data_IF_831886778510
#
_entry.id   IF_831886778510
#
_cell.length_a   1.000
_cell.length_b   1.000
_cell.length_c   1.000
_cell.angle_alpha   90.00
_cell.angle_beta   90.00
_cell.angle_gamma   90.00
#
_symmetry.space_group_name_H-M   'P 1'
#
loop_
_entity.id
_entity.type
_entity.pdbx_description
1 polymer ?
#
# COMPACT_ATOMS: atom_id res chain seq x y z
N UNK A 1 11.14 12.62 38.44
CA UNK A 1 9.89 12.02 37.14
C UNK A 1 8.48 11.91 37.82
N UNK A 2 7.13 13.07 38.21
CA UNK A 2 6.27 12.66 38.56
C UNK A 2 5.61 11.44 37.91
N UNK A 3 5.07 10.23 38.84
CA UNK A 3 3.91 9.53 38.34
C UNK A 3 2.79 9.51 37.73
N UNK A 4 2.15 9.52 37.02
CA UNK A 4 0.62 9.95 36.37
C UNK A 4 0.31 9.12 36.82
N UNK A 5 -0.60 9.12 37.94
CA UNK A 5 -1.15 8.39 38.59
C UNK A 5 -2.54 8.00 37.44
N UNK A 6 -2.99 6.76 36.75
CA UNK A 6 -4.08 6.59 35.74
C UNK A 6 -5.36 5.68 36.32
N UNK A 7 -6.34 6.34 36.35
CA UNK A 7 -7.45 5.84 36.77
C UNK A 7 -7.87 4.45 36.34
N UNK A 8 -7.69 3.43 37.37
CA UNK A 8 -7.89 2.18 37.44
C UNK A 8 -9.17 1.51 36.77
N UNK A 9 -9.29 0.94 35.24
CA UNK A 9 -10.15 0.13 34.54
C UNK A 9 -10.80 -1.02 35.93
N UNK A 10 -12.21 -0.96 35.60
CA UNK A 10 -12.71 -1.66 36.66
C UNK A 10 -12.85 -3.05 35.84
N UNK A 11 -12.88 -3.31 35.00
CA UNK A 11 -13.25 -4.66 33.76
C UNK A 11 -12.13 -4.89 33.07
N UNK A 12 -10.91 -4.38 33.36
CA UNK A 12 -9.90 -4.57 31.87
C UNK A 12 -9.17 -6.01 32.60
N UNK A 13 -8.29 -6.77 31.41
CA UNK A 13 -7.84 -7.92 31.96
C UNK A 13 -7.02 -7.73 32.68
N UNK A 14 -6.53 -9.64 33.00
CA UNK A 14 -5.21 -10.22 33.84
C UNK A 14 -3.73 -9.25 33.96
N UNK A 15 -3.73 -9.22 32.77
CA UNK A 15 -2.04 -8.70 32.44
C UNK A 15 -2.41 -7.14 32.18
N UNK A 16 -3.16 -6.38 32.08
CA UNK A 16 -3.24 -4.82 32.01
C UNK A 16 -3.42 -4.89 33.58
N UNK A 17 -4.25 -5.21 34.53
CA UNK A 17 -4.04 -4.82 35.90
C UNK A 17 -2.89 -5.05 36.44
N UNK A 18 -2.25 -6.37 36.16
CA UNK A 18 -0.66 -7.12 36.59
C UNK A 18 0.23 -6.07 36.42
N UNK A 19 0.61 -5.12 35.08
CA UNK A 19 0.50 -4.70 34.26
C UNK A 19 0.79 -2.70 35.22
N UNK A 20 -0.42 -2.45 35.69
CA UNK A 20 -0.67 -1.15 36.42
C UNK A 20 -0.67 -0.13 35.16
N UNK A 21 -1.02 -0.94 33.98
CA UNK A 21 -2.03 -0.01 32.65
C UNK A 21 -3.11 -0.21 32.33
N UNK A 22 -3.33 0.99 31.75
CA UNK A 22 -5.40 1.34 31.10
C UNK A 22 -5.45 0.11 30.30
N UNK A 23 -6.15 -1.05 30.57
CA UNK A 23 -7.39 -1.72 29.69
C UNK A 23 -7.88 -1.23 28.83
N UNK A 24 -8.21 -1.51 27.34
CA UNK A 24 -8.92 -0.80 26.39
C UNK A 24 -10.50 -1.91 26.25
N UNK A 25 -10.04 -2.91 27.11
CA UNK A 25 -11.34 -4.01 27.74
C UNK A 25 -12.06 -4.75 26.44
N UNK A 26 -11.51 -4.49 25.47
CA UNK A 26 -11.94 -5.39 23.93
C UNK A 26 -11.36 -6.74 24.26
N UNK A 27 -12.33 -7.41 23.51
CA UNK A 27 -12.54 -8.91 23.64
C UNK A 27 -12.29 -9.86 22.20
N UNK A 28 -11.89 -10.95 22.17
CA UNK A 28 -11.50 -11.38 23.34
C UNK A 28 -10.45 -11.30 23.70
N UNK A 29 -9.33 -10.43 22.97
CA UNK A 29 -8.04 -9.85 23.69
C UNK A 29 -7.56 -8.56 23.05
N UNK A 30 -7.27 -7.92 24.55
CA UNK A 30 -7.23 -6.18 24.63
C UNK A 30 -6.15 -6.06 23.76
N UNK A 31 -6.12 -4.99 22.83
CA UNK A 31 -5.35 -3.81 22.03
C UNK A 31 -3.65 -4.08 22.46
N UNK A 32 -3.84 -3.61 24.07
CA UNK A 32 -1.81 -3.59 24.96
C UNK A 32 -1.67 -5.36 24.68
N UNK A 33 -2.65 -6.46 24.80
CA UNK A 33 -1.82 -7.77 24.96
C UNK A 33 -1.50 -8.50 23.50
N UNK A 34 -2.47 -8.05 22.71
CA UNK A 34 -2.06 -8.41 21.24
C UNK A 34 -0.76 -7.63 20.77
N UNK A 35 -0.97 -6.55 20.95
CA UNK A 35 0.74 -5.47 20.95
C UNK A 35 1.71 -6.04 21.40
N UNK A 36 1.56 -6.67 22.33
CA UNK A 36 3.06 -6.88 23.21
C UNK A 36 3.09 -8.62 23.00
N UNK A 37 2.45 -9.61 22.60
CA UNK A 37 1.93 -10.74 22.07
C UNK A 37 1.79 -11.54 23.50
N UNK A 38 0.88 -10.99 24.34
CA UNK A 38 0.86 -11.53 25.75
C UNK A 38 -0.77 -12.56 25.64
N UNK A 39 -0.63 -13.90 26.40
CA UNK A 39 -1.77 -14.35 26.80
C UNK A 39 -3.08 -13.24 27.37
N UNK A 40 -3.97 -12.66 27.04
CA UNK A 40 -4.82 -11.78 27.48
C UNK A 40 -6.09 -13.01 28.09
N UNK A 41 -5.46 -13.01 29.16
CA UNK A 41 -7.48 -13.59 30.52
C UNK A 41 -8.12 -12.44 30.42
N UNK A 42 -9.17 -12.29 30.57
CA UNK A 42 -10.29 -11.44 31.18
C UNK A 42 -11.08 -12.16 32.09
N UNK A 43 -10.58 -12.57 33.48
CA UNK A 43 -11.21 -13.40 34.36
C UNK A 43 -12.43 -13.37 34.04
N UNK A 44 -13.62 -14.57 33.98
CA UNK A 44 -15.27 -14.56 34.17
C UNK A 44 -14.85 -16.21 33.59
N UNK A 45 -15.73 -17.02 34.51
CA UNK A 45 -16.34 -17.32 36.05
C UNK A 45 -15.49 -18.58 36.60
N UNK A 46 -15.83 -18.65 38.16
CA UNK A 46 -15.84 -19.39 38.83
C UNK A 46 -16.11 -21.08 38.42
N UNK A 47 -15.33 -21.67 37.40
CA UNK A 47 -15.18 -23.47 37.28
C UNK A 47 -14.36 -24.03 38.48
N UNK A 48 -15.15 -24.82 39.12
CA UNK A 48 -14.15 -25.76 40.19
C UNK A 48 -13.14 -26.37 39.53
N UNK A 49 -12.03 -26.54 40.51
CA UNK A 49 -11.23 -27.79 40.73
C UNK A 49 -11.58 -28.12 41.76
N UNK A 50 -12.25 -29.45 42.01
CA UNK A 50 -12.21 -30.35 43.37
C UNK A 50 -11.03 -30.08 44.16
N UNK A 51 -11.29 -29.82 45.51
CA UNK A 51 -10.37 -30.29 46.92
C UNK A 51 -11.79 -30.39 47.71
N UNK A 52 -10.69 -31.56 48.76
CA UNK A 52 -11.53 -33.04 49.97
C UNK A 52 -11.65 -31.85 51.20
N UNK A 53 -12.76 -31.87 51.97
CA UNK A 53 -12.32 -31.50 53.46
C UNK A 53 -12.45 -30.02 53.86
N UNK A 54 -12.95 -29.54 55.01
CA UNK A 54 -13.78 -29.92 56.15
C UNK A 54 -14.97 -28.48 56.69
N UNK A 55 -15.92 -29.34 57.07
CA UNK A 55 -17.13 -29.06 58.14
C UNK A 55 -16.80 -27.74 59.07
N UNK A 56 -17.44 -26.29 58.59
CA UNK A 56 -18.38 -26.22 59.60
C UNK A 56 -19.22 -25.24 60.09
N UNK A 57 -20.67 -25.39 59.73
CA UNK A 57 -21.20 -24.24 60.68
C UNK A 57 -21.53 -22.42 60.30
N UNK A 58 -22.50 -21.72 59.84
CA UNK A 58 -23.39 -21.44 59.73
C UNK A 58 -23.72 -20.40 60.93
N UNK A 59 -24.80 -19.26 60.95
CA UNK A 59 -24.59 -18.06 60.37
C UNK A 59 -25.37 -16.82 61.98
N UNK A 60 -25.07 -15.53 61.47
CA UNK A 60 -25.90 -14.24 62.00
C UNK A 60 -25.80 -13.11 61.47
N UNK A 61 -27.09 -12.75 60.76
CA UNK A 61 -27.44 -11.15 60.73
C UNK A 61 -26.93 -9.98 62.03
N UNK A 62 -27.13 -8.45 61.17
CA UNK A 62 -27.99 -7.78 61.52
C UNK A 62 -27.16 -6.52 60.83
N UNK A 63 -28.36 -5.49 60.48
CA UNK A 63 -28.64 -4.40 59.90
C UNK A 63 -28.67 -3.11 60.93
N UNK A 64 -28.29 -1.70 61.16
CA UNK A 64 -28.75 -0.63 61.39
C UNK A 64 -27.65 -0.32 62.68
N UNK A 65 -27.54 1.37 62.58
CA UNK A 65 -28.22 2.30 62.63
C UNK A 65 -27.16 3.81 62.44
N UNK A 66 -28.78 4.97 61.79
CA UNK A 66 -28.19 6.03 61.86
C UNK A 66 -27.89 6.80 63.05
N UNK A 67 -26.81 7.98 63.31
CA UNK A 67 -27.11 8.87 63.90
C UNK A 67 -26.26 10.39 64.16
N UNK A 68 -26.48 11.36 63.25
CA UNK A 68 -25.76 12.73 63.74
C UNK A 68 -26.82 13.48 65.05
N UNK A 69 -26.23 15.02 64.88
CA UNK A 69 -25.94 15.94 64.27
C UNK A 69 -24.95 16.91 65.14
N UNK A 70 -24.75 17.65 65.61
CA UNK A 70 -24.62 19.41 64.86
C UNK A 70 -23.35 20.25 65.01
N UNK A 71 -22.78 21.26 64.33
CA UNK A 71 -22.47 22.35 65.17
C UNK A 71 -21.91 23.12 63.94
N UNK A 72 -23.31 23.87 62.55
CA UNK A 72 -23.36 25.46 62.35
C UNK A 72 -22.31 25.94 62.57
N UNK A 73 -22.76 27.41 61.50
CA UNK A 73 -22.28 27.90 60.59
C UNK A 73 -21.71 29.02 60.18
N UNK A 74 -21.67 29.86 58.73
CA UNK A 74 -21.23 31.01 58.00
C UNK A 74 -20.21 31.41 57.98
N UNK A 75 -19.67 32.31 56.62
CA UNK A 75 -20.80 32.53 55.73
C UNK A 75 -19.76 32.91 54.37
N UNK A 76 -20.86 32.79 52.75
CA UNK A 76 -20.86 33.51 52.12
C UNK A 76 -19.61 33.46 51.13
N UNK A 77 -19.26 33.53 50.05
CA UNK A 77 -19.83 33.79 48.50
C UNK A 77 -19.57 32.53 47.72
N UNK A 78 -20.59 31.85 46.77
CA UNK A 78 -20.48 31.44 45.64
C UNK A 78 -19.79 32.31 44.87
N UNK A 79 -18.70 32.21 43.79
CA UNK A 79 -19.12 32.72 42.23
C UNK A 79 -18.18 32.11 41.64
N UNK A 80 -19.31 31.63 40.24
CA UNK A 80 -19.12 30.40 39.29
C UNK A 80 -17.66 30.77 38.28
N UNK A 81 -16.39 29.88 39.04
CA UNK A 81 -16.06 30.22 37.77
C UNK A 81 -16.86 28.95 36.25
N UNK A 82 -17.29 30.03 35.59
CA UNK A 82 -17.61 29.54 34.32
C UNK A 82 -16.97 28.44 33.64
N UNK A 83 -17.15 27.10 32.72
CA UNK A 83 -16.86 26.55 31.82
C UNK A 83 -17.22 27.16 30.75
N UNK A 84 -16.03 28.16 30.57
CA UNK A 84 -16.17 28.49 28.95
C UNK A 84 -14.59 27.27 28.32
N UNK A 85 -15.38 26.13 27.86
CA UNK A 85 -14.54 25.72 26.84
C UNK A 85 -14.09 26.31 25.77
N UNK A 86 -12.28 26.63 26.23
CA UNK A 86 -11.63 26.59 25.16
C UNK A 86 -11.27 25.60 24.80
N UNK A 87 -11.93 24.24 24.03
CA UNK A 87 -11.56 23.48 23.00
C UNK A 87 -11.12 24.10 21.97
N UNK A 88 -9.79 24.52 21.92
CA UNK A 88 -9.12 24.48 20.79
C UNK A 88 -9.57 24.42 19.19
N UNK A 89 -9.83 25.45 18.51
CA UNK A 89 -10.31 25.15 17.35
C UNK A 89 -9.04 25.21 16.80
N UNK A 90 -7.91 25.01 16.91
CA UNK A 90 -6.50 25.06 16.72
C UNK A 90 -6.54 23.61 16.05
N UNK A 91 -7.15 22.72 16.12
CA UNK A 91 -7.10 21.08 15.84
C UNK A 91 -8.75 20.44 14.97
N UNK A 92 -9.07 21.57 14.63
CA UNK A 92 -10.52 20.99 13.70
C UNK A 92 -9.25 20.55 12.45
N UNK A 93 -9.11 21.56 11.65
CA UNK A 93 -8.77 21.01 10.67
C UNK A 93 -6.73 20.47 10.55
N UNK A 94 -6.76 19.04 9.81
CA UNK A 94 -5.18 18.44 10.24
C UNK A 94 -4.44 19.22 8.95
N UNK A 95 -3.77 20.52 9.13
CA UNK A 95 -3.46 21.01 8.33
C UNK A 95 -2.09 20.47 7.19
N UNK A 96 -1.45 19.49 8.04
CA UNK A 96 -0.57 18.53 7.07
C UNK A 96 -1.36 17.41 6.12
N UNK A 97 -2.27 16.96 6.96
CA UNK A 97 -3.28 16.25 5.70
C UNK A 97 -4.13 17.47 4.13
N UNK A 98 -3.73 18.48 4.94
CA UNK A 98 -4.45 19.63 4.04
C UNK A 98 -2.59 20.25 2.90
N UNK A 99 -2.02 19.98 3.42
CA UNK A 99 -0.87 20.25 2.73
C UNK A 99 -0.44 18.99 1.74
N UNK A 100 -1.21 17.83 2.17
CA UNK A 100 -0.67 16.37 1.24
C UNK A 100 -2.04 16.70 0.31
N UNK A 101 -3.12 17.16 0.34
CA UNK A 101 -4.59 16.93 -0.41
C UNK A 101 -4.66 18.29 -1.48
N UNK A 102 -4.21 19.90 -0.97
CA UNK A 102 -4.14 20.81 -1.66
C UNK A 102 -2.70 20.14 -3.09
N UNK A 103 -1.30 19.57 -2.36
CA UNK A 103 -0.50 18.78 -3.47
C UNK A 103 -1.50 18.37 -4.33
N UNK A 104 -1.84 17.14 -3.81
CA UNK A 104 -2.77 15.70 -5.00
C UNK A 104 -4.06 16.53 -5.85
N UNK A 105 -4.27 17.54 -5.86
CA UNK A 105 -5.45 18.23 -6.30
C UNK A 105 -4.47 19.59 -7.52
N UNK A 106 -3.49 19.97 -6.94
CA UNK A 106 -2.91 21.04 -7.69
C UNK A 106 -1.67 20.12 -8.91
N UNK A 107 -0.77 19.42 -8.46
CA UNK A 107 0.07 18.35 -9.37
C UNK A 107 -0.35 17.52 -10.18
N UNK A 108 0.08 17.55 -11.16
CA UNK A 108 -0.75 17.03 -12.38
C UNK A 108 0.21 15.84 -12.69
N UNK A 109 1.43 15.82 -12.40
CA UNK A 109 2.29 14.65 -12.55
C UNK A 109 2.35 13.51 -11.29
N UNK A 110 1.39 13.53 -10.35
CA UNK A 110 1.16 12.97 -9.33
C UNK A 110 0.68 11.73 -10.01
N UNK A 111 -0.33 11.67 -10.76
CA UNK A 111 -1.51 11.04 -11.01
C UNK A 111 -0.96 10.90 -12.84
N UNK A 112 0.05 10.72 -12.83
CA UNK A 112 0.38 10.78 -14.81
C UNK A 112 0.60 9.09 -14.73
N UNK A 113 -0.41 8.53 -14.73
CA UNK A 113 -0.47 6.68 -14.98
C UNK A 113 0.12 6.51 -16.13
N UNK A 114 0.47 7.22 -17.01
CA UNK A 114 -0.07 6.57 -18.53
C UNK A 114 -0.62 6.70 -19.45
N UNK A 115 -2.00 7.43 -18.70
CA UNK A 115 -3.28 7.16 -19.50
C UNK A 115 -3.70 8.76 -20.67
N UNK A 116 -4.03 9.08 -21.23
CA UNK A 116 -4.18 10.14 -21.65
C UNK A 116 -4.68 11.45 -21.11
N UNK A 117 -4.20 12.52 -21.13
CA UNK A 117 -3.70 13.88 -20.73
C UNK A 117 -5.25 14.37 -20.58
N UNK A 118 -6.11 14.15 -21.50
CA UNK A 118 -7.36 14.67 -21.32
C UNK A 118 -8.23 13.98 -20.18
N UNK A 119 -7.72 12.53 -20.22
CA UNK A 119 -8.29 11.36 -19.27
C UNK A 119 -8.05 11.76 -17.60
N UNK A 120 -6.49 12.19 -17.45
CA UNK A 120 -5.91 12.18 -16.33
C UNK A 120 -6.67 13.35 -15.17
N UNK A 121 -7.04 14.39 -15.76
CA UNK A 121 -8.15 14.73 -14.99
C UNK A 121 -9.49 14.43 -14.71
N UNK A 122 -9.75 13.52 -15.44
CA UNK A 122 -11.57 13.48 -15.51
C UNK A 122 -10.95 12.26 -14.36
N UNK A 123 -10.41 11.10 -14.34
CA UNK A 123 -9.88 10.18 -13.46
C UNK A 123 -9.31 10.42 -11.95
N UNK A 124 -8.82 11.75 -12.53
CA UNK A 124 -8.42 12.64 -11.08
C UNK A 124 -9.91 13.03 -10.38
N UNK A 125 -10.81 13.66 -10.93
CA UNK A 125 -11.99 14.25 -10.02
C UNK A 125 -12.78 12.94 -9.91
N UNK A 126 -12.82 11.69 -10.44
CA UNK A 126 -13.73 10.82 -10.31
C UNK A 126 -12.78 10.15 -8.69
N UNK A 127 -11.48 10.31 -8.97
CA UNK A 127 -11.10 9.70 -7.55
C UNK A 127 -10.83 10.78 -5.89
N UNK A 128 -10.90 11.93 -6.45
CA UNK A 128 -11.44 12.74 -5.42
C UNK A 128 -13.09 12.54 -5.01
N UNK A 129 -13.94 12.38 -5.56
CA UNK A 129 -15.50 12.11 -5.46
C UNK A 129 -15.77 11.03 -4.64
N UNK A 130 -14.93 10.16 -5.26
CA UNK A 130 -15.25 8.81 -4.47
C UNK A 130 -14.22 8.46 -2.79
N UNK A 131 -13.18 9.28 -2.90
CA UNK A 131 -12.41 9.62 -1.69
C UNK A 131 -12.79 10.01 -0.57
N UNK A 132 -14.19 11.30 -0.77
CA UNK A 132 -14.71 11.55 -0.03
C UNK A 132 -15.94 10.64 1.06
N UNK A 133 -16.38 9.67 0.34
CA UNK A 133 -17.31 8.50 0.60
C UNK A 133 -16.18 6.95 0.86
N UNK A 134 -15.06 7.13 0.90
CA UNK A 134 -14.14 5.43 0.95
C UNK A 134 -12.67 6.30 1.90
N UNK A 135 -13.12 6.53 2.70
CA UNK A 135 -11.84 6.64 3.84
C UNK A 135 -10.67 5.92 3.63
N UNK A 136 -10.36 4.64 3.22
CA UNK A 136 -9.06 4.04 2.80
C UNK A 136 -8.17 4.83 1.60
N UNK A 137 -9.34 4.98 0.83
CA UNK A 137 -9.01 5.65 -0.31
C UNK A 137 -8.24 7.10 -0.56
N UNK A 138 -9.17 7.54 0.54
CA UNK A 138 -8.56 9.25 1.08
C UNK A 138 -7.31 8.86 1.74
N UNK A 139 -6.97 8.56 2.54
CA UNK A 139 -5.94 7.82 3.03
C UNK A 139 -4.74 7.49 1.81
N UNK A 140 -5.02 6.40 1.54
CA UNK A 140 -3.82 6.25 0.06
C UNK A 140 -3.71 7.37 -1.26
N UNK A 141 -4.76 8.00 -1.54
CA UNK A 141 -4.30 9.28 -1.94
C UNK A 141 -3.64 10.55 -1.37
N UNK A 142 -3.39 10.71 -0.21
CA UNK A 142 -2.70 11.32 0.77
C UNK A 142 -1.70 10.50 0.58
N UNK A 143 -1.62 9.34 1.28
CA UNK A 143 -0.52 8.95 1.55
C UNK A 143 0.74 9.07 0.09
N UNK A 144 -0.04 8.99 -1.56
CA UNK A 144 1.06 9.11 -2.41
C UNK A 144 0.84 10.17 -2.64
N UNK A 145 0.36 11.36 -2.27
CA UNK A 145 0.47 12.73 -2.53
C UNK A 145 1.76 12.97 -1.42
N UNK A 146 2.01 12.20 -0.24
CA UNK A 146 3.27 12.88 0.52
C UNK A 146 4.60 11.60 -0.15
N UNK A 147 3.98 10.33 -0.89
CA UNK A 147 5.44 9.80 -1.27
C UNK A 147 5.81 10.58 -2.62
N UNK A 148 5.45 11.72 -3.79
CA UNK A 148 5.70 12.21 -4.09
C UNK A 148 6.20 13.38 -3.85
N UNK A 149 5.64 14.32 -2.92
CA UNK A 149 6.38 15.69 -1.89
C UNK A 149 7.74 14.73 -1.50
N UNK A 150 8.24 13.76 -1.10
CA UNK A 150 9.24 12.97 -0.94
C UNK A 150 10.22 13.27 -1.59
N UNK A 151 10.30 12.77 -3.17
CA UNK A 151 10.72 13.14 -4.56
C UNK A 151 11.25 14.69 -4.50
N UNK A 152 10.09 15.33 -4.38
CA UNK A 152 10.57 16.68 -5.05
C UNK A 152 11.10 17.79 -4.21
N UNK A 153 11.28 17.30 -2.61
CA UNK A 153 11.65 17.80 -1.86
C UNK A 153 12.85 17.06 -0.97
N UNK A 154 13.78 16.77 -1.53
CA UNK A 154 14.41 15.84 -0.91
C UNK A 154 15.44 16.36 0.69
N UNK A 155 15.42 17.57 0.85
CA UNK A 155 15.58 18.08 2.32
C UNK A 155 14.45 17.95 3.56
N UNK A 156 13.35 17.27 2.54
CA UNK A 156 12.20 16.94 3.87
C UNK A 156 12.05 15.81 3.44
N UNK A 157 12.34 14.98 2.68
CA UNK A 157 12.20 13.93 2.20
C UNK A 157 11.99 12.34 2.80
N UNK A 158 12.62 12.84 4.18
CA UNK A 158 12.30 11.14 5.29
C UNK A 158 11.45 11.68 5.99
N UNK A 159 10.95 13.22 6.35
CA UNK A 159 9.22 13.43 6.71
C UNK A 159 8.73 12.94 5.74
N UNK A 160 8.31 13.00 4.85
CA UNK A 160 7.19 12.73 3.63
C UNK A 160 7.39 11.38 3.55
N UNK A 161 8.21 10.64 3.40
CA UNK A 161 8.32 9.03 3.69
C UNK A 161 7.57 8.35 4.85
N UNK A 162 7.78 8.92 6.46
CA UNK A 162 7.20 9.08 7.20
C UNK A 162 5.86 8.97 7.40
N UNK A 163 5.23 10.03 6.69
CA UNK A 163 3.81 10.09 6.37
C UNK A 163 2.83 9.14 5.68
N UNK A 164 4.03 9.06 4.31
CA UNK A 164 3.45 8.26 2.79
C UNK A 164 3.12 7.05 3.92
N UNK A 165 4.01 6.45 4.67
CA UNK A 165 3.89 4.73 5.05
C UNK A 165 2.87 5.07 6.22
N UNK A 166 2.74 5.73 6.59
CA UNK A 166 1.47 5.88 8.14
C UNK A 166 0.34 5.72 7.34
N UNK A 167 0.15 7.04 6.71
CA UNK A 167 -1.09 6.65 6.04
C UNK A 167 -1.45 5.63 4.96
N UNK A 168 -0.59 5.04 4.25
CA UNK A 168 -0.45 3.88 3.60
C UNK A 168 -1.14 2.44 4.33
N UNK A 169 -0.39 2.46 5.58
CA UNK A 169 -0.91 1.91 6.27
C UNK A 169 -2.20 2.12 6.93
N UNK A 170 -2.56 2.99 7.37
CA UNK A 170 -4.22 3.11 7.66
C UNK A 170 -5.25 2.94 6.56
N UNK A 171 -4.51 3.48 5.63
CA UNK A 171 -5.23 3.10 4.13
C UNK A 171 -5.32 1.26 4.42
N UNK A 172 -4.38 0.58 3.87
CA UNK A 172 -4.92 -1.03 4.52
C UNK A 172 -5.32 -1.35 5.20
N UNK A 173 -5.49 -0.81 6.05
CA UNK A 173 -6.40 -0.90 7.90
C UNK A 173 -7.35 -1.33 7.70
N UNK A 174 -7.79 0.53 6.59
CA UNK A 174 -9.75 0.60 6.91
C UNK A 174 -10.31 -0.37 5.54
N UNK A 175 -9.10 -0.04 4.27
CA UNK A 175 -9.67 -1.15 3.55
C UNK A 175 -9.81 -2.92 3.68
N UNK A 176 -8.96 -3.35 4.71
CA UNK A 176 -9.24 -4.23 5.22
C UNK A 176 -10.06 -4.59 6.17
N UNK A 177 -10.60 -3.76 6.89
CA UNK A 177 -11.41 -3.63 7.77
C UNK A 177 -13.39 -3.47 6.73
N UNK A 178 -13.44 -3.45 5.82
CA UNK A 178 -14.65 -3.34 4.95
C UNK A 178 -14.82 -4.46 4.04
N UNK A 179 -16.32 -4.45 3.77
CA UNK A 179 -16.93 -5.66 3.35
C UNK A 179 -16.50 -6.12 2.22
N UNK A 180 -15.98 -7.43 1.86
CA UNK A 180 -14.94 -8.65 1.21
C UNK A 180 -15.52 -8.34 -0.25
N UNK A 181 -16.88 -8.13 -0.11
CA UNK A 181 -18.16 -8.85 -1.64
C UNK A 181 -17.70 -7.27 -2.13
N UNK A 182 -17.58 -7.52 -3.21
CA UNK A 182 -17.11 -6.17 -4.46
C UNK A 182 -18.78 -6.05 -5.49
N UNK A 183 -19.88 -4.97 -5.32
CA UNK A 183 -21.13 -5.02 -5.58
C UNK A 183 -21.01 -3.21 -6.59
N UNK A 184 -21.93 -2.74 -7.41
CA UNK A 184 -21.80 -1.95 -7.68
C UNK A 184 -22.09 -0.92 -7.00
N UNK A 185 -21.97 -0.92 -5.50
CA UNK A 185 -21.56 0.55 -4.49
C UNK A 185 -20.54 0.74 -4.42
N UNK A 186 -19.36 -0.50 -4.56
CA UNK A 186 -18.28 -0.08 -4.08
C UNK A 186 -16.95 -0.18 -4.82
N UNK A 187 -17.58 -0.87 -5.99
CA UNK A 187 -16.52 -1.71 -7.14
C UNK A 187 -15.77 -0.53 -7.29
N UNK A 188 -15.71 0.66 -7.67
CA UNK A 188 -15.33 2.07 -8.20
C UNK A 188 -14.28 2.22 -7.10
N UNK A 189 -14.25 3.13 -5.91
CA UNK A 189 -13.58 3.11 -4.93
C UNK A 189 -12.52 2.34 -4.76
N UNK A 190 -13.35 0.90 -4.77
CA UNK A 190 -12.46 -0.16 -4.41
C UNK A 190 -10.81 -0.39 -5.51
N UNK A 191 -11.59 0.08 -6.89
CA UNK A 191 -10.54 -0.12 -8.11
C UNK A 191 -9.87 1.10 -8.04
N UNK A 192 -10.06 2.55 -7.56
CA UNK A 192 -9.39 3.30 -7.71
C UNK A 192 -7.97 3.08 -6.26
N UNK A 193 -8.91 2.74 -5.11
CA UNK A 193 -7.94 2.50 -4.23
C UNK A 193 -5.96 1.36 -4.76
N UNK A 194 -6.79 0.31 -5.33
CA UNK A 194 -6.24 -0.58 -5.89
C UNK A 194 -4.79 -0.21 -7.01
N UNK A 195 -5.45 0.85 -7.73
CA UNK A 195 -4.52 1.51 -8.55
C UNK A 195 -3.62 2.62 -8.08
N UNK A 196 -4.33 3.56 -6.97
CA UNK A 196 -3.72 4.13 -6.24
C UNK A 196 -1.98 3.67 -5.44
N UNK A 197 -2.48 2.49 -5.03
CA UNK A 197 -1.57 1.94 -3.60
C UNK A 197 -0.63 0.43 -4.76
N UNK A 198 -0.87 0.23 -6.20
CA UNK A 198 -0.18 -0.11 -7.16
C UNK A 198 0.93 0.59 -7.66
N UNK A 199 0.37 1.84 -7.82
CA UNK A 199 1.77 3.11 -8.49
C UNK A 199 2.53 3.60 -6.93
N UNK A 200 2.13 3.78 -5.83
CA UNK A 200 2.83 3.72 -4.47
C UNK A 200 3.95 2.52 -4.39
N UNK A 201 3.56 1.47 -4.33
CA UNK A 201 4.59 0.03 -4.13
C UNK A 201 5.42 0.36 -5.21
N UNK A 202 4.72 0.40 -6.58
CA UNK A 202 6.02 0.83 -7.81
C UNK A 202 6.66 1.67 -7.78
N UNK A 203 6.77 2.64 -7.07
CA UNK A 203 7.39 3.94 -6.93
C UNK A 203 8.33 3.63 -5.81
N UNK A 204 7.78 2.95 -4.49
CA UNK A 204 8.82 2.04 -3.13
C UNK A 204 9.71 1.16 -4.00
N UNK A 205 9.46 0.21 -4.70
CA UNK A 205 10.48 -0.60 -5.24
C UNK A 205 11.13 -0.53 -6.21
N UNK A 206 10.65 0.66 -7.37
CA UNK A 206 11.78 1.25 -8.04
C UNK A 206 12.78 2.39 -7.53
N UNK A 207 12.57 3.10 -6.08
CA UNK A 207 13.44 3.69 -5.62
C UNK A 207 14.41 2.64 -4.70
N UNK A 208 13.94 1.63 -4.79
CA UNK A 208 15.21 0.95 -3.81
C UNK A 208 16.12 0.49 -3.99
N UNK A 209 16.90 1.06 -3.17
CA UNK A 209 18.69 1.32 -3.19
C UNK A 209 19.44 0.71 -1.78
N UNK A 210 19.76 -1.00 -2.10
CA UNK A 210 20.32 -1.15 -0.79
C UNK A 210 21.41 -2.22 -1.12
N UNK A 211 22.40 -2.42 0.14
CA UNK A 211 23.68 -2.58 -0.04
C UNK A 211 23.73 -4.10 -0.44
N UNK A 212 22.46 -4.78 -0.39
CA UNK A 212 22.52 -6.81 -1.38
C UNK A 212 22.15 -5.98 -2.81
N UNK A 213 22.20 -5.38 -3.47
CA UNK A 213 22.50 -5.38 -5.02
C UNK A 213 20.83 -5.74 -5.36
N UNK A 214 20.98 -6.35 -6.23
CA UNK A 214 20.04 -6.73 -7.24
C UNK A 214 19.18 -8.10 -6.12
N UNK A 215 19.79 -9.01 -5.38
CA UNK A 215 18.62 -9.19 -4.20
C UNK A 215 17.95 -8.51 -3.55
N UNK A 216 18.25 -7.47 -3.05
CA UNK A 216 17.20 -6.63 -2.48
C UNK A 216 16.24 -5.62 -3.60
N UNK A 217 16.79 -5.34 -4.16
CA UNK A 217 15.86 -4.79 -5.26
C UNK A 217 14.91 -5.75 -5.67
N UNK A 218 15.17 -7.34 -6.08
CA UNK A 218 14.47 -8.39 -6.35
C UNK A 218 13.33 -8.63 -5.41
N UNK A 219 13.90 -8.23 -4.30
CA UNK A 219 12.78 -9.17 -3.30
C UNK A 219 11.52 -7.80 -3.13
N UNK A 220 11.52 -6.67 -2.97
CA UNK A 220 10.93 -5.25 -2.92
C UNK A 220 10.13 -5.30 -4.39
N UNK A 221 10.58 -5.50 -5.87
CA UNK A 221 10.14 -5.29 -6.77
C UNK A 221 9.26 -7.27 -7.01
N UNK A 222 9.51 -8.20 -6.27
CA UNK A 222 8.61 -8.99 -6.70
C UNK A 222 7.50 -9.39 -5.75
N UNK A 223 7.59 -8.62 -4.68
CA UNK A 223 6.64 -8.28 -3.89
C UNK A 223 5.69 -7.09 -4.26
N UNK A 224 5.86 -5.91 -5.08
CA UNK A 224 5.47 -5.41 -5.38
C UNK A 224 4.41 -5.89 -6.98
N UNK A 225 5.09 -6.92 -7.68
CA UNK A 225 4.46 -7.32 -8.72
C UNK A 225 3.43 -8.36 -8.19
N UNK A 226 3.60 -8.78 -7.25
CA UNK A 226 2.61 -10.25 -7.11
C UNK A 226 1.53 -9.67 -5.64
N UNK A 227 1.50 -8.23 -4.84
CA UNK A 227 0.80 -7.39 -4.50
C UNK A 227 -0.31 -6.98 -5.69
N UNK A 228 0.29 -6.28 -6.81
CA UNK A 228 -0.69 -5.52 -8.07
C UNK A 228 -0.78 -6.77 -8.63
N UNK A 229 -0.95 -7.82 -9.19
CA UNK A 229 -1.69 -8.93 -9.93
C UNK A 229 -2.64 -9.37 -8.65
N UNK A 230 -2.95 -8.89 -7.44
CA UNK A 230 -3.98 -9.50 -6.31
C UNK A 230 -5.02 -8.70 -6.92
N UNK A 231 -4.42 -7.26 -6.79
CA UNK A 231 -5.09 -6.04 -7.12
C UNK A 231 -6.06 -6.47 -8.65
N UNK A 232 -5.12 -6.68 -9.36
CA UNK A 232 -5.60 -7.02 -11.07
C UNK A 232 -6.70 -8.03 -11.16
N UNK A 233 -6.79 -9.13 -10.17
CA UNK A 233 -7.97 -10.03 -10.18
C UNK A 233 -8.84 -9.70 -9.53
N UNK A 234 -9.07 -9.03 -8.42
CA UNK A 234 -10.01 -7.94 -7.94
C UNK A 234 -10.61 -7.30 -9.04
N UNK A 235 -9.89 -6.53 -9.61
CA UNK A 235 -10.43 -5.49 -11.24
C UNK A 235 -11.07 -6.48 -12.09
N UNK A 236 -10.52 -7.86 -12.70
CA UNK A 236 -11.14 -8.58 -13.37
C UNK A 236 -12.26 -8.79 -12.77
N UNK A 237 -12.77 -9.67 -11.71
CA UNK A 237 -13.75 -9.85 -10.96
C UNK A 237 -14.66 -8.83 -11.02
N UNK A 238 -14.42 -8.17 -10.79
CA UNK A 238 -15.06 -6.37 -11.11
C UNK A 238 -15.93 -6.12 -12.52
N UNK A 239 -15.01 -6.73 -13.39
CA UNK A 239 -15.19 -6.05 -14.73
C UNK A 239 -16.83 -5.75 -15.41
N UNK A 240 -17.54 -6.68 -15.34
CA UNK A 240 -18.88 -6.20 -15.51
C UNK A 240 -19.67 -4.87 -14.91
N UNK A 241 -19.11 -4.53 -13.80
CA UNK A 241 -19.74 -4.22 -12.69
C UNK A 241 -19.15 -2.41 -12.68
N UNK A 242 -17.84 -2.36 -13.20
CA UNK A 242 -16.69 -1.18 -13.71
C UNK A 242 -17.41 -0.55 -15.16
N UNK A 243 -18.01 -1.67 -15.87
CA UNK A 243 -18.27 -1.39 -16.90
C UNK A 243 -19.59 0.05 -16.97
N UNK A 244 -20.13 -0.49 -15.93
CA UNK A 244 -21.51 0.54 -15.65
C UNK A 244 -20.98 1.85 -14.88
N UNK A 245 -20.07 2.19 -14.55
CA UNK A 245 -19.18 3.35 -14.18
C UNK A 245 -18.88 4.71 -14.85
N UNK A 246 -18.37 5.97 -14.05
CA UNK A 246 -18.07 7.16 -15.12
C UNK A 246 -16.18 6.34 -15.58
N UNK A 247 -16.01 5.16 -15.06
CA UNK A 247 -14.76 5.21 -15.89
C UNK A 247 -14.83 4.08 -16.97
N UNK A 248 -15.52 3.97 -17.69
CA UNK A 248 -15.76 2.56 -18.59
C UNK A 248 -15.06 2.94 -19.66
N UNK A 249 -14.83 4.45 -20.19
CA UNK A 249 -14.52 4.82 -21.43
C UNK A 249 -12.40 4.58 -21.17
N UNK A 250 -11.81 5.11 -20.34
CA UNK A 250 -10.73 4.63 -19.74
C UNK A 250 -10.52 2.87 -19.60
N UNK A 251 -11.40 2.44 -19.03
CA UNK A 251 -11.16 1.23 -18.96
C UNK A 251 -11.48 0.07 -20.31
N UNK A 252 -12.22 0.92 -21.03
CA UNK A 252 -12.59 0.51 -22.24
C UNK A 252 -11.48 0.05 -23.25
N UNK A 253 -10.55 2.00 -23.07
CA UNK A 253 -9.57 1.88 -23.51
C UNK A 253 -8.32 1.33 -23.72
N UNK A 254 -7.93 1.45 -22.29
CA UNK A 254 -7.20 0.74 -21.53
C UNK A 254 -7.27 -1.10 -22.47
N UNK A 255 -7.85 -1.30 -21.80
CA UNK A 255 -8.09 -3.11 -23.10
C UNK A 255 -7.94 -3.14 -23.91
N UNK A 256 -8.50 -2.57 -24.94
CA UNK A 256 -7.83 -2.26 -26.51
C UNK A 256 -6.82 -2.21 -26.78
N UNK A 257 -6.14 -1.39 -25.91
CA UNK A 257 -4.98 -0.67 -26.36
C UNK A 257 -4.00 -1.90 -25.63
N UNK A 258 -4.32 -3.03 -24.91
CA UNK A 258 -3.67 -3.69 -24.10
C UNK A 258 -3.83 -5.46 -24.87
N UNK A 259 -4.84 -5.58 -26.25
CA UNK A 259 -4.98 -6.98 -26.46
C UNK A 259 -4.68 -6.46 -28.37
N UNK A 260 -3.92 -5.20 -28.11
CA UNK A 260 -3.12 -5.10 -30.05
C UNK A 260 -2.30 -5.89 -29.95
N UNK A 261 -2.04 -6.60 -31.08
CA UNK A 261 -0.96 -7.21 -31.40
C UNK A 261 0.38 -6.57 -31.25
N UNK A 262 1.68 -7.36 -31.33
CA UNK A 262 2.68 -6.07 -31.42
C UNK A 262 3.08 -5.77 -32.61
N UNK A 263 3.78 -5.00 -33.05
CA UNK A 263 4.62 -4.48 -34.11
C UNK A 263 5.90 -4.23 -34.41
N UNK A 264 6.69 -3.39 -33.52
CA UNK A 264 7.51 -3.10 -33.25
C UNK A 264 8.54 -4.59 -33.17
N UNK A 265 9.98 -4.45 -33.14
CA UNK A 265 10.81 -5.51 -33.05
C UNK A 265 12.40 -5.19 -32.15
N UNK A 266 11.97 -4.53 -31.00
CA UNK A 266 12.82 -4.20 -30.19
C UNK A 266 13.11 -5.24 -29.33
N UNK A 267 11.93 -6.51 -28.68
CA UNK A 267 11.97 -7.65 -28.52
C UNK A 267 12.68 -8.67 -28.88
N UNK A 268 12.86 -8.57 -30.00
CA UNK A 268 13.08 -9.87 -31.00
C UNK A 268 14.23 -10.59 -30.39
N UNK A 269 15.36 -10.16 -30.27
CA UNK A 269 16.65 -10.51 -29.81
C UNK A 269 16.44 -11.64 -28.16
N UNK A 270 15.18 -11.12 -27.24
CA UNK A 270 14.90 -11.80 -26.39
C UNK A 270 13.96 -12.66 -26.89
N UNK A 271 12.97 -12.72 -27.81
CA UNK A 271 12.61 -13.95 -27.96
C UNK A 271 13.02 -15.01 -28.66
N UNK A 272 14.41 -14.74 -29.34
CA UNK A 272 14.51 -15.83 -29.78
C UNK A 272 15.82 -16.32 -28.61
N UNK A 273 16.03 -15.86 -27.71
CA UNK A 273 16.65 -16.06 -26.24
C UNK A 273 16.02 -17.25 -25.90
N UNK A 274 14.14 -16.98 -25.65
CA UNK A 274 13.45 -17.79 -24.94
C UNK A 274 13.07 -18.92 -25.46
N UNK A 275 12.82 -18.48 -26.80
CA UNK A 275 12.68 -20.40 -27.58
C UNK A 275 14.09 -21.00 -27.78
N UNK A 276 15.03 -20.49 -27.65
CA UNK A 276 16.38 -21.75 -27.92
C UNK A 276 16.64 -22.02 -26.55
N UNK A 277 16.50 -21.37 -25.50
CA UNK A 277 16.67 -22.01 -24.13
C UNK A 277 16.10 -23.42 -23.86
N UNK A 278 17.23 -24.09 -23.66
CA UNK A 278 17.10 -25.60 -23.03
C UNK A 278 16.63 -25.37 -21.70
N UNK A 279 17.13 -24.39 -20.63
CA UNK A 279 17.16 -24.85 -19.46
C UNK A 279 15.83 -24.31 -19.16
N UNK A 280 14.95 -23.76 -19.87
CA UNK A 280 13.10 -23.23 -19.67
C UNK A 280 12.41 -24.84 -20.42
N UNK A 281 11.26 -24.97 -19.28
CA UNK A 281 10.14 -25.35 -19.54
C UNK A 281 9.11 -25.08 -20.58
N UNK A 282 8.90 -25.52 -21.44
CA UNK A 282 7.77 -24.87 -21.91
C UNK A 282 6.29 -23.71 -21.57
N UNK A 283 6.36 -24.31 -20.09
CA UNK A 283 5.34 -23.59 -19.54
C UNK A 283 6.05 -21.89 -18.93
N UNK A 284 7.12 -22.05 -18.85
CA UNK A 284 8.33 -21.03 -18.17
C UNK A 284 8.29 -20.04 -19.70
N UNK A 285 8.34 -20.91 -20.91
CA UNK A 285 8.69 -19.99 -22.43
C UNK A 285 7.56 -19.43 -22.78
N UNK A 286 6.31 -20.12 -22.02
CA UNK A 286 5.26 -19.55 -22.77
C UNK A 286 4.73 -18.07 -21.73
N UNK A 287 4.87 -18.24 -20.40
CA UNK A 287 5.05 -17.05 -19.55
C UNK A 287 6.12 -16.17 -19.72
N UNK A 288 7.10 -16.20 -20.17
CA UNK A 288 8.17 -15.28 -21.10
C UNK A 288 7.77 -14.25 -22.05
N UNK A 289 6.91 -15.61 -23.23
CA UNK A 289 6.54 -14.71 -24.38
C UNK A 289 5.40 -14.04 -24.08
N UNK A 290 4.40 -14.80 -23.61
CA UNK A 290 3.41 -13.28 -22.95
C UNK A 290 4.19 -11.72 -22.08
N UNK A 291 4.88 -12.03 -21.33
CA UNK A 291 5.65 -10.95 -21.28
C UNK A 291 6.49 -9.98 -21.76
N UNK A 292 7.17 -10.72 -22.64
CA UNK A 292 7.44 -10.17 -23.93
C UNK A 292 6.69 -9.54 -25.11
N UNK A 293 5.86 -10.10 -24.97
CA UNK A 293 4.39 -8.97 -26.43
C UNK A 293 4.03 -7.56 -25.37
N UNK A 294 3.77 -7.48 -23.70
CA UNK A 294 3.48 -6.73 -23.48
C UNK A 294 4.75 -5.78 -22.94
N UNK A 295 5.53 -5.81 -23.29
CA UNK A 295 6.86 -5.28 -23.44
C UNK A 295 7.02 -4.45 -24.82
N UNK A 296 6.84 -5.44 -25.72
CA UNK A 296 6.66 -4.82 -27.26
C UNK A 296 5.69 -3.74 -27.37
N UNK A 297 4.32 -4.12 -26.88
CA UNK A 297 3.35 -3.18 -26.93
C UNK A 297 4.03 -1.48 -26.09
N UNK A 298 4.51 -1.89 -25.09
CA UNK A 298 5.35 -0.97 -24.54
C UNK A 298 6.22 -0.31 -25.16
N UNK A 299 7.16 -0.82 -25.95
CA UNK A 299 8.01 0.05 -27.25
C UNK A 299 7.15 0.80 -28.40
N UNK A 300 5.93 -0.21 -28.79
CA UNK A 300 5.01 0.35 -30.05
C UNK A 300 4.54 1.78 -29.18
N UNK A 301 4.20 1.85 -28.36
CA UNK A 301 3.62 3.20 -27.60
C UNK A 301 4.29 4.13 -27.32
N UNK A 302 5.70 4.05 -27.24
CA UNK A 302 6.06 5.10 -27.29
C UNK A 302 6.94 5.93 -28.21
N UNK A 303 6.73 5.12 -29.76
CA UNK A 303 6.86 5.82 -31.15
C UNK A 303 5.50 6.03 -31.57
N UNK A 304 4.35 5.62 -31.04
CA UNK A 304 3.02 6.07 -31.58
C UNK A 304 2.59 7.25 -30.82
N UNK A 305 2.55 7.53 -29.74
CA UNK A 305 1.79 8.46 -28.47
C UNK A 305 1.49 9.08 -27.64
N UNK A 306 2.43 10.50 -27.67
CA UNK A 306 2.84 11.27 -26.62
C UNK A 306 2.14 11.32 -25.36
N UNK A 307 0.48 10.98 -25.16
CA UNK A 307 -0.71 10.33 -24.35
C UNK A 307 -0.90 9.13 -23.63
N UNK A 308 0.04 7.67 -24.55
CA UNK A 308 0.08 6.65 -24.01
C UNK A 308 1.61 5.45 -23.39
N UNK A 309 2.68 6.77 -24.00
CA UNK A 309 3.99 6.29 -24.37
C UNK A 309 3.97 5.54 -22.98
N UNK A 310 3.85 6.00 -21.70
CA UNK A 310 4.70 5.27 -20.14
C UNK A 310 3.25 4.50 -19.71
N UNK A 311 2.34 4.09 -20.58
CA UNK A 311 1.39 3.26 -19.67
C UNK A 311 1.69 1.78 -19.46
N UNK A 312 2.31 1.38 -20.38
CA UNK A 312 2.74 -0.38 -19.88
C UNK A 312 4.36 -0.38 -19.01
N UNK A 313 4.42 0.71 -18.83
CA UNK A 313 5.58 0.61 -17.42
C UNK A 313 4.89 0.65 -15.88
N UNK A 314 3.97 1.16 -16.43
CA UNK A 314 2.79 0.64 -14.72
C UNK A 314 2.03 -0.60 -14.76
N UNK A 315 1.10 -1.35 -15.63
CA UNK A 315 0.58 -2.21 -16.23
C UNK A 315 1.37 -3.65 -16.84
N UNK A 316 2.57 -3.68 -16.81
CA UNK A 316 3.35 -4.45 -16.96
C UNK A 316 3.45 -5.17 -15.59
N UNK A 317 3.41 -4.44 -14.94
CA UNK A 317 3.72 -4.93 -13.25
C UNK A 317 2.84 -5.79 -12.71
N UNK A 318 1.25 -5.38 -13.50
CA UNK A 318 0.18 -5.84 -12.98
C UNK A 318 -0.36 -7.60 -14.29
N UNK A 319 0.47 -7.31 -15.07
CA UNK A 319 0.14 -8.20 -16.56
C UNK A 319 0.93 -9.07 -16.61
N UNK A 320 2.31 -9.29 -15.89
CA UNK A 320 3.21 -9.83 -15.29
C UNK A 320 2.79 -11.06 -14.67
N UNK A 321 2.48 -12.25 -14.62
CA UNK A 321 2.25 -13.52 -13.89
C UNK A 321 3.28 -14.14 -12.89
N UNK A 322 2.53 -14.07 -11.67
CA UNK A 322 2.97 -14.81 -10.61
C UNK A 322 4.16 -15.91 -11.25
N UNK A 323 4.05 -16.55 -11.93
CA UNK A 323 5.15 -17.69 -12.23
C UNK A 323 6.37 -16.70 -13.35
N UNK A 324 6.20 -15.76 -14.11
CA UNK A 324 7.48 -15.07 -14.41
C UNK A 324 7.95 -14.34 -12.58
N UNK A 325 7.63 -13.98 -11.52
CA UNK A 325 8.06 -13.46 -10.39
C UNK A 325 8.85 -14.92 -9.61
N UNK A 326 8.39 -16.00 -9.90
CA UNK A 326 9.05 -16.91 -9.39
C UNK A 326 10.67 -17.07 -9.90
N UNK A 327 10.74 -17.11 -11.54
CA UNK A 327 11.98 -16.73 -12.54
C UNK A 327 12.56 -15.99 -11.96
N UNK A 328 12.49 -14.78 -11.85
CA UNK A 328 12.94 -13.45 -10.52
C UNK A 328 13.46 -13.75 -9.59
N UNK A 329 13.02 -14.47 -8.83
CA UNK A 329 13.19 -14.85 -7.46
C UNK A 329 14.28 -15.48 -7.50
N UNK A 330 13.89 -16.65 -8.20
CA UNK A 330 14.75 -17.90 -7.93
C UNK A 330 16.34 -17.29 -9.06
N UNK A 331 16.48 -16.02 -9.78
CA UNK A 331 17.67 -15.27 -10.54
C UNK A 331 17.78 -15.78 -11.81
N UNK A 332 16.82 -16.46 -12.55
CA UNK A 332 17.19 -17.21 -14.04
C UNK A 332 17.60 -16.18 -14.81
N UNK A 333 18.61 -16.63 -15.56
CA UNK A 333 19.29 -15.48 -16.23
C UNK A 333 18.53 -15.18 -17.41
N UNK A 334 17.38 -15.91 -18.38
CA UNK A 334 16.27 -15.63 -19.07
C UNK A 334 15.49 -14.48 -18.35
N UNK A 335 15.06 -14.89 -17.29
CA UNK A 335 14.48 -13.89 -16.66
C UNK A 335 14.80 -12.48 -16.35
N UNK A 336 16.13 -12.52 -16.00
CA UNK A 336 16.95 -11.31 -15.92
C UNK A 336 17.15 -10.47 -16.96
N UNK A 337 17.82 -10.90 -17.94
CA UNK A 337 17.73 -10.66 -19.26
C UNK A 337 15.94 -9.90 -19.49
N UNK A 338 14.91 -10.37 -19.72
CA UNK A 338 13.87 -9.94 -19.89
C UNK A 338 13.28 -8.57 -18.66
N UNK A 339 13.85 -8.53 -18.07
CA UNK A 339 14.03 -7.66 -16.72
C UNK A 339 14.58 -6.42 -17.02
N UNK A 340 16.07 -6.95 -17.59
CA UNK A 340 16.53 -5.72 -18.42
C UNK A 340 16.12 -5.02 -20.20
N UNK A 341 14.67 -5.66 -20.58
CA UNK A 341 14.20 -5.06 -21.15
C UNK A 341 13.36 -4.21 -20.62
N UNK A 342 12.34 -4.94 -19.26
CA UNK A 342 11.76 -3.70 -18.79
C UNK A 342 12.23 -2.52 -18.57
N UNK A 343 13.93 -2.82 -17.98
CA UNK A 343 14.89 -1.23 -17.52
C UNK A 343 14.92 -0.60 -18.79
N UNK A 344 15.56 -0.78 -19.48
CA UNK A 344 14.89 -0.14 -20.94
C UNK A 344 13.34 0.50 -21.03
N UNK A 345 12.47 -0.45 -21.21
CA UNK A 345 11.20 0.87 -21.26
C UNK A 345 11.28 1.64 -19.91
N UNK A 346 11.32 1.37 -18.41
CA UNK A 346 11.75 2.48 -17.49
C UNK A 346 12.44 3.52 -18.17
N UNK A 347 13.86 3.36 -18.58
CA UNK A 347 14.79 4.15 -18.99
C UNK A 347 13.82 5.58 -20.33
N UNK A 348 12.82 4.91 -20.84
CA UNK A 348 12.47 5.98 -21.78
C UNK A 348 11.50 6.52 -21.11
N UNK A 349 10.91 6.32 -19.88
CA UNK A 349 10.05 7.08 -18.78
C UNK A 349 11.11 7.72 -17.92
N UNK A 350 12.16 7.51 -17.94
CA UNK A 350 12.99 8.59 -17.28
C UNK A 350 12.62 9.75 -16.58
N UNK A 351 11.66 10.80 -17.51
CA UNK A 351 11.50 11.72 -17.00
C UNK A 351 10.13 11.78 -15.52
N UNK A 352 9.70 10.72 -15.50
CA UNK A 352 8.55 10.49 -14.52
C UNK A 352 9.22 10.07 -13.18
N UNK A 353 9.05 10.97 -12.03
CA UNK A 353 9.42 11.00 -10.97
C UNK A 353 8.90 9.93 -10.44
N UNK A 354 8.30 8.96 -10.58
CA UNK A 354 7.97 7.75 -10.29
C UNK A 354 9.91 6.40 -10.47
N UNK A 355 10.18 6.97 -11.06
CA UNK A 355 11.05 6.21 -12.04
C UNK A 355 12.53 6.70 -12.19
N UNK A 356 12.75 8.34 -12.71
CA UNK A 356 14.23 8.68 -12.01
C UNK A 356 15.38 7.85 -13.02
N UNK A 357 16.41 7.64 -12.24
CA UNK A 357 17.38 6.93 -13.17
C UNK A 357 17.11 5.03 -12.97
N UNK A 358 16.30 4.70 -12.62
CA UNK A 358 16.12 3.23 -12.29
C UNK A 358 16.55 2.10 -13.35
N UNK A 359 16.04 2.63 -14.30
CA UNK A 359 16.07 1.57 -15.68
C UNK A 359 17.84 1.76 -16.02
N UNK A 360 18.45 2.78 -15.43
CA UNK A 360 20.17 2.12 -15.74
C UNK A 360 20.49 1.68 -14.65
N UNK A 361 20.30 2.07 -13.48
CA UNK A 361 20.73 1.32 -12.09
C UNK A 361 20.03 -0.31 -12.27
N UNK A 362 18.91 -0.46 -12.68
CA UNK A 362 18.96 -1.83 -12.26
C UNK A 362 19.33 -2.73 -13.97
N UNK A 363 19.38 -2.26 -15.21
CA UNK A 363 20.25 -3.03 -16.11
C UNK A 363 21.90 -2.97 -15.41
N UNK A 364 22.89 -2.26 -14.76
CA UNK A 364 23.99 -2.02 -13.94
C UNK A 364 24.15 -3.41 -13.20
N UNK A 365 22.69 -3.71 -12.38
CA UNK A 365 22.54 -4.76 -11.62
C UNK A 365 22.44 -6.04 -11.89
N UNK A 366 21.89 -6.15 -13.28
CA UNK A 366 21.75 -7.55 -14.00
C UNK A 366 22.99 -7.49 -14.58
N UNK A 367 23.70 -6.78 -15.16
CA UNK A 367 25.18 -6.80 -15.82
C UNK A 367 25.88 -7.35 -14.70
N UNK A 368 26.00 -7.30 -13.40
CA UNK A 368 27.00 -7.25 -12.79
C UNK A 368 27.10 -8.68 -12.37
N UNK A 369 25.71 -9.22 -12.17
CA UNK A 369 25.38 -10.40 -11.71
C UNK A 369 25.28 -11.51 -12.64
N UNK A 370 25.00 -11.33 -13.86
CA UNK A 370 25.31 -12.37 -14.94
C UNK A 370 26.51 -12.41 -15.27
N UNK A 371 27.36 -14.00 -15.68
CA UNK A 371 28.35 -14.48 -16.33
C UNK A 371 27.90 -13.55 -17.74
N UNK A 372 29.60 -13.26 -18.00
CA UNK A 372 29.96 -12.69 -19.21
C UNK A 372 28.58 -13.17 -20.93
N UNK A 373 29.20 -14.25 -20.82
CA UNK A 373 28.23 -15.22 -21.44
C UNK A 373 26.89 -14.89 -22.36
N UNK A 374 26.23 -14.28 -21.14
CA UNK A 374 24.52 -13.77 -21.24
C UNK A 374 24.86 -12.27 -22.42
N UNK A 375 26.25 -11.74 -21.77
CA UNK A 375 26.27 -10.20 -22.30
C UNK A 375 25.55 -9.54 -23.32
N UNK A 376 26.04 -11.00 -24.38
CA UNK A 376 25.39 -10.52 -25.92
C UNK A 376 23.99 -9.83 -25.68
N UNK A 377 22.55 -10.07 -25.07
CA UNK A 377 21.61 -10.42 -25.10
C UNK A 377 21.45 -9.02 -23.89
N UNK A 378 22.05 -8.13 -23.29
CA UNK A 378 21.89 -7.27 -22.75
C UNK A 378 22.77 -6.27 -23.79
N UNK A 379 23.18 -6.28 -24.50
CA UNK A 379 23.93 -5.03 -25.66
C UNK A 379 22.91 -4.46 -26.20
N UNK A 380 21.23 -4.75 -26.40
CA UNK A 380 20.24 -4.02 -27.34
C UNK A 380 20.17 -3.12 -26.11
N UNK A 381 19.55 -3.37 -25.15
CA UNK A 381 19.25 -2.76 -24.18
C UNK A 381 20.28 -1.78 -23.86
N UNK A 382 21.56 -1.99 -23.59
CA UNK A 382 22.41 -1.16 -22.78
C UNK A 382 23.09 -0.45 -24.06
N UNK A 383 22.91 -0.45 -25.67
CA UNK A 383 22.89 0.61 -26.35
C UNK A 383 22.20 1.25 -26.68
N UNK A 384 20.59 1.24 -26.90
CA UNK A 384 19.50 1.65 -26.30
C UNK A 384 19.30 2.80 -25.51
N UNK A 385 19.75 2.38 -24.00
CA UNK A 385 19.89 3.48 -23.23
C UNK A 385 21.26 4.54 -23.27
N UNK A 386 21.91 4.43 -24.43
CA UNK A 386 23.17 5.26 -24.67
C UNK A 386 22.20 6.27 -25.62
N UNK A 387 21.63 5.85 -26.61
CA UNK A 387 21.05 7.50 -27.14
C UNK A 387 20.41 7.97 -26.40
N UNK A 388 20.09 9.36 -26.70
CA UNK A 388 19.91 10.54 -26.19
C UNK A 388 18.50 10.65 -25.97
#
# INVERSE_FOLDING_TARGET
>A
MLRRSHKKSKKGCVQCKRRHVKCDEGRPTCLLCTMSNRDCSFASDPQQPQDTNSSTSDPSSREGSLLNPDTNPRSTSATSFSNSHETSFDSVVNMEHMELFIHGITNKDLFSLGDRIEHSQETLNICLKESAKAPYLLHQVLAFSARHLAAIHPERSARYLDQAVKLQTRAVFLFNSTRREVDASNCLPILLFSVTLGHHLLADALATRTPDGLDGFLTHYVQCVEMNWGLYRLTLSAWPLLLNTELEPVLSWSSRQSSKDPIGNHCEPIVQLIKDSTALSNKEKEVCHEAIQYLQLGFDGIEEDVASRYRMIFQWTMLASPELTSLLATKRPEALILLSYYALLLHHGRSLWQIGDTGVYLLGLIMDYLAPEWHIWLEYPRRMMRQK
#
